data_IF_579433499180
#
_entry.id   IF_579433499180
#
_cell.length_a   1.000
_cell.length_b   1.000
_cell.length_c   1.000
_cell.angle_alpha   90.00
_cell.angle_beta   90.00
_cell.angle_gamma   90.00
#
_symmetry.space_group_name_H-M   'P 1'
#
loop_
_entity.id
_entity.type
_entity.pdbx_description
1 polymer ?
#
# COMPACT_ATOMS: atom_id res chain seq x y z
N UNK A 1 6.74 32.55 2.97
CA UNK A 1 6.66 32.43 1.98
C UNK A 1 5.86 31.06 1.54
N UNK A 2 4.71 31.80 1.30
CA UNK A 2 3.98 30.74 0.43
C UNK A 2 4.45 29.59 -0.79
N UNK A 3 4.74 28.50 -0.97
CA UNK A 3 5.17 27.74 -1.68
C UNK A 3 4.47 27.63 -2.51
N UNK A 4 4.54 27.75 -3.72
CA UNK A 4 3.74 27.65 -4.89
C UNK A 4 2.76 25.84 -4.67
N UNK A 5 1.86 25.90 -4.59
CA UNK A 5 1.16 24.64 -4.51
C UNK A 5 1.28 24.24 -6.28
N UNK A 6 1.35 23.01 -5.54
CA UNK A 6 1.20 21.45 -6.64
C UNK A 6 0.09 21.14 -7.24
N UNK A 7 -0.47 21.46 -7.96
CA UNK A 7 -1.48 20.75 -8.06
C UNK A 7 -1.33 19.61 -9.44
N UNK A 8 -1.59 18.61 -8.14
CA UNK A 8 -1.01 16.76 -8.94
C UNK A 8 -1.88 16.67 -10.68
N UNK A 9 -2.87 17.01 -10.20
CA UNK A 9 -4.00 16.63 -11.52
C UNK A 9 -2.89 17.23 -13.00
N UNK A 10 -2.68 18.56 -12.70
CA UNK A 10 -1.78 19.21 -14.21
C UNK A 10 -0.49 18.95 -14.21
N UNK A 11 -0.05 18.48 -13.54
CA UNK A 11 1.16 17.90 -13.89
C UNK A 11 1.54 17.58 -15.07
N UNK A 12 2.24 17.86 -15.91
CA UNK A 12 2.57 16.56 -17.22
C UNK A 12 4.20 16.72 -17.59
N UNK A 13 4.26 16.03 -18.21
CA UNK A 13 5.94 15.56 -18.65
C UNK A 13 6.88 17.08 -19.28
N UNK A 14 6.26 17.87 -19.57
CA UNK A 14 6.81 19.57 -19.73
C UNK A 14 7.87 19.80 -18.25
N UNK A 15 6.62 19.49 -17.38
CA UNK A 15 6.89 20.34 -16.13
C UNK A 15 8.32 19.77 -14.97
N UNK A 16 8.38 18.40 -15.70
CA UNK A 16 9.98 17.32 -15.01
C UNK A 16 11.32 18.04 -15.90
N UNK A 17 12.17 18.44 -15.02
CA UNK A 17 13.18 18.65 -15.48
C UNK A 17 14.25 17.89 -14.78
N UNK A 18 14.19 16.85 -13.81
CA UNK A 18 15.24 15.88 -13.44
C UNK A 18 14.47 14.41 -14.24
N UNK A 19 15.10 13.80 -15.14
CA UNK A 19 15.16 12.44 -15.43
C UNK A 19 16.16 11.35 -15.11
N UNK A 20 15.68 10.32 -14.47
CA UNK A 20 16.16 9.01 -14.16
C UNK A 20 16.32 7.91 -15.08
N UNK A 21 17.35 7.49 -15.29
CA UNK A 21 16.96 5.61 -16.01
C UNK A 21 16.49 4.97 -15.45
N UNK A 22 17.48 5.25 -14.08
CA UNK A 22 17.01 4.65 -12.92
C UNK A 22 17.51 5.21 -11.44
N UNK A 23 16.25 5.06 -10.69
CA UNK A 23 16.52 6.03 -9.64
C UNK A 23 16.56 5.00 -8.18
N UNK A 24 17.40 5.02 -7.51
CA UNK A 24 17.87 4.73 -6.25
C UNK A 24 16.58 5.16 -5.41
N UNK A 25 15.58 4.59 -5.18
CA UNK A 25 14.43 5.14 -4.78
C UNK A 25 14.48 5.18 -3.05
N UNK A 26 14.54 6.38 -2.39
CA UNK A 26 14.44 6.08 -1.05
C UNK A 26 13.15 6.61 -0.38
N UNK A 27 12.52 5.09 -0.44
CA UNK A 27 10.92 5.16 -0.48
C UNK A 27 10.65 6.09 0.88
N UNK A 28 11.13 6.31 1.66
CA UNK A 28 10.88 6.67 3.32
C UNK A 28 10.56 8.32 2.95
N UNK A 29 11.59 9.40 1.90
CA UNK A 29 11.23 10.36 1.45
C UNK A 29 10.39 10.88 0.56
N UNK A 30 9.43 9.73 -0.42
CA UNK A 30 8.49 9.88 -1.29
C UNK A 30 7.31 9.98 -0.67
N UNK A 31 6.41 11.13 -1.26
CA UNK A 31 5.55 11.39 -0.67
C UNK A 31 4.65 11.54 -1.52
N UNK A 32 4.87 11.27 -3.43
CA UNK A 32 3.37 10.93 -3.91
C UNK A 32 4.03 10.33 -5.17
N UNK A 33 3.30 9.51 -5.67
CA UNK A 33 3.70 9.09 -7.49
C UNK A 33 2.33 9.27 -8.06
N UNK A 34 3.02 10.23 -8.95
CA UNK A 34 1.91 11.34 -9.81
C UNK A 34 1.94 10.49 -10.95
N UNK A 35 0.82 9.52 -11.52
CA UNK A 35 0.85 9.29 -12.98
C UNK A 35 1.22 10.11 -13.91
N UNK A 36 1.72 10.39 -14.76
CA UNK A 36 2.13 10.99 -15.80
C UNK A 36 1.05 10.32 -17.21
N UNK A 37 0.36 11.03 -18.03
CA UNK A 37 0.61 10.41 -19.71
C UNK A 37 1.43 10.77 -20.82
N UNK A 38 2.83 10.87 -20.07
CA UNK A 38 3.95 11.24 -21.23
C UNK A 38 4.64 9.87 -21.74
N UNK A 39 4.92 10.21 -23.11
CA UNK A 39 5.11 9.20 -23.68
C UNK A 39 6.78 8.28 -23.14
N UNK A 40 7.59 9.20 -22.96
CA UNK A 40 8.97 8.80 -21.83
C UNK A 40 9.33 8.85 -20.69
N UNK A 41 8.01 9.58 -19.63
CA UNK A 41 7.98 9.47 -18.06
C UNK A 41 6.57 9.14 -18.34
N UNK A 42 5.94 7.96 -17.21
CA UNK A 42 5.08 7.31 -16.69
C UNK A 42 4.56 7.96 -15.21
N UNK A 43 6.05 8.35 -14.50
CA UNK A 43 5.03 8.62 -13.11
C UNK A 43 6.51 10.17 -12.47
N UNK A 44 5.49 10.56 -12.23
CA UNK A 44 6.89 11.91 -11.45
C UNK A 44 6.85 11.38 -9.40
N UNK A 45 8.23 11.11 -9.06
CA UNK A 45 8.27 10.90 -7.79
C UNK A 45 8.35 12.22 -7.27
N UNK A 46 7.64 12.64 -6.36
CA UNK A 46 7.37 13.58 -5.58
C UNK A 46 8.48 13.27 -3.69
N UNK A 47 9.37 13.81 -4.20
CA UNK A 47 10.99 13.34 -2.83
C UNK A 47 10.69 14.31 -2.15
N UNK A 48 10.78 14.63 -0.64
CA UNK A 48 10.83 15.58 0.07
C UNK A 48 12.37 15.93 0.15
N UNK A 49 13.53 15.28 -0.90
CA UNK A 49 14.82 15.84 -0.70
C UNK A 49 15.18 15.79 -1.75
N UNK A 50 14.63 15.77 -2.92
CA UNK A 50 15.17 15.33 -4.54
C UNK A 50 14.78 16.48 -5.25
N UNK A 51 13.41 16.90 -4.67
CA UNK A 51 11.99 17.16 -5.47
C UNK A 51 11.40 16.20 -6.85
N UNK A 52 10.94 16.94 -7.49
CA UNK A 52 10.27 16.14 -8.43
C UNK A 52 11.33 15.45 -10.01
N UNK A 53 11.09 14.07 -9.27
CA UNK A 53 11.63 13.17 -10.18
C UNK A 53 10.81 12.58 -11.55
N UNK A 54 11.34 12.59 -12.90
CA UNK A 54 10.79 11.53 -13.53
C UNK A 54 11.19 10.38 -14.07
N UNK A 55 9.98 9.30 -14.13
CA UNK A 55 10.72 7.90 -14.57
C UNK A 55 9.80 7.18 -15.43
N UNK A 56 10.14 6.17 -15.90
CA UNK A 56 9.48 5.46 -16.81
C UNK A 56 8.29 4.52 -16.67
N UNK A 57 8.69 4.21 -15.47
CA UNK A 57 7.60 3.09 -14.78
C UNK A 57 6.23 3.93 -14.17
N UNK A 58 5.42 3.13 -14.41
CA UNK A 58 3.95 3.30 -13.53
C UNK A 58 4.44 3.22 -12.25
N UNK A 59 3.33 3.89 -11.49
CA UNK A 59 3.31 3.97 -10.20
C UNK A 59 3.18 2.68 -9.37
N UNK A 60 2.22 1.65 -9.65
CA UNK A 60 2.33 0.11 -9.44
C UNK A 60 3.54 -0.72 -9.76
N UNK A 61 4.26 -0.23 -11.34
CA UNK A 61 5.33 -1.15 -11.06
C UNK A 61 6.24 -0.43 -10.20
N UNK A 62 6.51 0.77 -10.12
CA UNK A 62 7.60 0.84 -8.73
C UNK A 62 6.85 0.73 -7.20
N UNK A 63 6.35 0.43 -7.07
CA UNK A 63 5.64 -0.59 -5.84
C UNK A 63 5.86 -1.56 -5.35
N UNK A 64 5.67 -2.41 -6.69
CA UNK A 64 5.86 -3.86 -7.06
C UNK A 64 7.65 -4.05 -6.81
N UNK A 65 8.23 -2.70 -7.16
CA UNK A 65 9.92 -2.88 -7.22
C UNK A 65 10.03 -2.77 -6.13
N UNK A 66 9.94 -1.87 -5.03
CA UNK A 66 9.75 -1.98 -3.52
C UNK A 66 9.79 -3.19 -2.77
N UNK A 67 8.52 -4.03 -3.19
CA UNK A 67 8.70 -5.42 -2.79
C UNK A 67 10.08 -6.13 -3.06
N UNK A 68 10.72 -6.06 -3.80
CA UNK A 68 11.74 -6.84 -4.37
C UNK A 68 13.18 -6.20 -3.69
N UNK A 69 12.91 -5.03 -2.96
CA UNK A 69 14.05 -4.99 -2.06
C UNK A 69 14.01 -5.44 -0.77
N UNK A 70 13.07 -6.45 -0.41
CA UNK A 70 12.92 -6.91 0.79
C UNK A 70 12.18 -7.77 0.46
N UNK A 71 12.57 -9.23 0.14
CA UNK A 71 12.10 -10.31 -0.10
C UNK A 71 11.18 -10.99 0.91
N UNK A 72 10.04 -10.48 1.92
CA UNK A 72 9.59 -10.78 3.19
C UNK A 72 8.37 -10.79 2.72
N UNK A 73 7.72 -10.18 1.96
CA UNK A 73 5.96 -9.72 1.09
C UNK A 73 6.25 -9.63 -0.19
N UNK A 74 5.40 -10.91 -0.92
CA UNK A 74 4.58 -11.06 -2.17
C UNK A 74 4.07 -9.46 -2.73
N UNK A 75 3.71 -8.99 -3.64
CA UNK A 75 2.56 -8.23 -4.02
C UNK A 75 1.04 -8.98 -4.02
N UNK A 76 1.01 -10.43 -4.07
CA UNK A 76 0.39 -11.57 -4.22
C UNK A 76 -0.35 -11.40 -2.46
N UNK A 77 0.79 -11.82 -1.74
CA UNK A 77 0.15 -11.65 -0.32
C UNK A 77 0.13 -10.26 0.54
N UNK A 78 0.29 -9.00 -0.18
CA UNK A 78 -0.24 -7.74 0.01
C UNK A 78 -1.42 -8.00 -0.38
N UNK A 79 -2.14 -8.35 -1.30
CA UNK A 79 -3.71 -8.50 -2.00
C UNK A 79 -4.33 -9.14 -1.04
N UNK A 80 -3.46 -10.47 -0.28
CA UNK A 80 -4.67 -11.41 0.39
C UNK A 80 -4.84 -10.48 2.03
N UNK A 81 -3.93 -10.14 2.31
CA UNK A 81 -3.99 -8.94 3.52
C UNK A 81 -5.33 -8.13 3.27
N UNK A 82 -5.14 -7.37 2.63
CA UNK A 82 -6.18 -6.43 1.70
C UNK A 82 -7.86 -6.87 1.64
N UNK A 83 -7.57 -7.80 1.20
CA UNK A 83 -9.12 -9.01 0.97
C UNK A 83 -9.47 -9.50 2.52
N UNK A 84 -8.12 -9.85 3.04
CA UNK A 84 -8.71 -10.68 4.91
C UNK A 84 -9.30 -9.22 5.47
N UNK A 85 -8.47 -8.31 5.17
CA UNK A 85 -9.08 -6.76 6.12
C UNK A 85 -10.51 -5.87 5.74
N UNK A 86 -10.47 -6.57 4.12
CA UNK A 86 -12.11 -6.59 3.61
C UNK A 86 -12.06 -4.91 3.06
N UNK A 87 -10.75 -4.68 2.99
CA UNK A 87 -10.24 -3.58 2.08
C UNK A 87 -10.56 -3.48 0.78
N UNK A 88 -11.20 -3.78 -0.17
CA UNK A 88 -12.01 -4.05 -1.66
C UNK A 88 -11.82 -2.59 -2.51
N UNK A 89 -11.98 -1.60 -2.09
CA UNK A 89 -11.78 -0.76 -2.94
C UNK A 89 -10.10 0.06 -2.57
N UNK A 90 -9.86 0.94 -3.23
CA UNK A 90 -8.36 1.18 -3.69
C UNK A 90 -7.69 1.16 -2.48
N UNK A 91 -7.54 -0.06 -2.77
CA UNK A 91 -6.50 -1.35 -1.59
C UNK A 91 -4.98 -0.33 -1.64
N UNK A 92 -4.79 0.00 -0.20
CA UNK A 92 -3.36 0.67 -0.20
C UNK A 92 -2.19 -0.29 -0.47
N UNK A 93 -0.64 0.17 -0.22
CA UNK A 93 -0.05 -0.61 -0.69
C UNK A 93 1.42 -0.35 0.41
N UNK A 94 1.35 -1.11 1.58
CA UNK A 94 2.25 -0.63 3.09
C UNK A 94 3.26 -1.60 2.93
N UNK A 95 4.48 -1.36 3.22
CA UNK A 95 5.72 -2.26 3.66
C UNK A 95 6.69 -1.32 4.22
N UNK A 96 8.00 -2.24 4.87
CA UNK A 96 8.77 -1.09 5.37
C UNK A 96 8.73 0.32 6.17
N UNK A 97 7.65 0.12 6.94
CA UNK A 97 7.11 1.86 7.51
C UNK A 97 6.55 2.60 6.46
N UNK A 98 6.13 2.63 5.07
CA UNK A 98 5.70 3.02 4.02
C UNK A 98 4.13 2.98 4.15
N UNK A 99 3.41 4.03 4.01
CA UNK A 99 2.24 3.84 3.42
C UNK A 99 1.72 4.20 2.29
N UNK A 100 1.27 3.80 0.94
CA UNK A 100 0.60 4.71 0.33
C UNK A 100 -0.51 3.85 -0.36
N UNK A 101 -1.65 4.88 -0.29
CA UNK A 101 -2.72 4.75 -0.97
C UNK A 101 -2.97 5.35 -2.27
N UNK A 102 -3.68 4.59 -3.13
CA UNK A 102 -3.98 5.18 -4.22
C UNK A 102 -5.18 6.59 -4.51
N UNK A 103 -5.02 7.69 -5.05
CA UNK A 103 -6.07 8.41 -5.45
C UNK A 103 -7.11 7.88 -6.88
N UNK A 104 -8.24 8.89 -6.97
CA UNK A 104 -9.22 8.29 -8.08
C UNK A 104 -8.10 8.58 -9.20
N UNK A 105 -8.38 7.60 -10.34
CA UNK A 105 -7.70 8.07 -11.75
C UNK A 105 -8.56 9.01 -11.77
N UNK A 106 -7.72 10.34 -12.03
CA UNK A 106 -8.28 11.40 -12.92
C UNK A 106 -7.83 11.61 -14.52
N UNK A 107 -6.98 11.04 -14.88
CA UNK A 107 -6.39 10.87 -16.21
C UNK A 107 -6.00 9.24 -16.52
N UNK A 108 -6.85 8.41 -17.04
CA UNK A 108 -6.23 7.34 -17.41
C UNK A 108 -6.07 6.31 -16.55
N UNK A 109 -5.46 5.03 -16.90
CA UNK A 109 -6.34 3.73 -16.21
C UNK A 109 -4.82 3.89 -14.65
N UNK A 110 -3.65 4.33 -14.96
CA UNK A 110 -2.87 4.45 -13.74
C UNK A 110 -3.03 5.13 -13.30
N UNK A 111 -3.85 5.39 -11.35
CA UNK A 111 -3.95 6.19 -10.28
C UNK A 111 -2.59 6.30 -9.97
N UNK A 112 -2.34 7.64 -9.72
CA UNK A 112 -1.32 8.39 -8.60
C UNK A 112 -1.77 7.83 -7.60
N UNK A 113 -0.56 7.83 -6.31
CA UNK A 113 -0.62 7.44 -5.31
C UNK A 113 -0.08 8.43 -4.14
N UNK A 114 -0.26 8.70 -3.13
CA UNK A 114 -0.07 9.50 -1.96
C UNK A 114 0.81 8.83 -0.86
N UNK A 115 1.84 8.78 -0.01
CA UNK A 115 2.22 8.40 1.13
C UNK A 115 1.26 9.20 1.72
N UNK A 116 0.47 8.22 3.03
CA UNK A 116 -0.67 8.51 3.38
C UNK A 116 0.60 8.92 5.36
N UNK A 117 1.93 8.22 5.40
CA UNK A 117 2.61 8.20 6.45
C UNK A 117 3.06 9.59 6.49
N UNK A 118 3.30 10.39 5.11
CA UNK A 118 4.28 11.49 5.61
C UNK A 118 3.37 12.75 5.84
N UNK A 119 2.36 12.51 5.78
CA UNK A 119 1.08 13.23 5.74
C UNK A 119 1.34 14.24 6.71
N UNK A 120 1.88 15.21 6.93
CA UNK A 120 2.15 16.24 8.16
C UNK A 120 0.54 16.92 8.56
N UNK A 121 -0.06 17.69 7.43
CA UNK A 121 -1.12 18.47 7.60
C UNK A 121 -2.18 18.12 6.69
N UNK A 122 -3.58 18.61 6.70
CA UNK A 122 -4.27 18.82 5.22
C UNK A 122 -5.29 19.51 5.65
N UNK A 123 -5.93 20.36 4.91
CA UNK A 123 -7.14 21.40 4.50
C UNK A 123 -7.68 21.46 3.70
N UNK A 124 -9.16 21.48 3.75
CA UNK A 124 -10.30 21.08 2.80
C UNK A 124 -10.26 22.85 1.88
N UNK A 125 -10.19 22.96 0.69
CA UNK A 125 -10.46 24.52 0.54
C UNK A 125 -11.96 24.94 -0.01
N UNK A 126 -11.78 26.46 -0.63
CA UNK A 126 -12.76 26.26 -0.74
C UNK A 126 -14.00 25.77 -1.81
N UNK A 127 -13.33 24.39 -2.47
CA UNK A 127 -14.10 23.92 -3.33
C UNK A 127 -14.10 22.35 -2.77
N UNK A 128 -15.51 22.27 -2.65
CA UNK A 128 -15.84 21.16 -2.52
C UNK A 128 -15.10 20.17 -3.16
N UNK A 129 -14.58 19.21 -2.32
CA UNK A 129 -13.76 17.96 -2.99
C UNK A 129 -12.53 18.09 -3.75
N UNK A 130 -11.72 19.33 -2.98
CA UNK A 130 -10.37 19.52 -3.08
C UNK A 130 -9.63 19.95 -1.66
N UNK A 131 -8.05 19.17 -1.80
CA UNK A 131 -7.50 19.25 -0.25
C UNK A 131 -6.39 19.96 -0.36
N UNK A 132 -5.74 20.18 0.66
CA UNK A 132 -3.82 21.02 0.71
C UNK A 132 -3.67 19.95 0.96
N UNK A 133 -2.76 19.18 0.85
CA UNK A 133 -2.03 18.40 1.64
C UNK A 133 -0.43 18.62 1.71
N UNK A 134 0.12 18.63 3.02
CA UNK A 134 1.23 19.20 3.71
C UNK A 134 2.42 17.91 4.00
N UNK A 135 3.63 17.24 3.19
CA UNK A 135 3.84 16.37 3.67
C UNK A 135 4.94 16.65 4.51
N UNK A 136 5.78 15.75 5.66
CA UNK A 136 6.72 16.22 6.70
C UNK A 136 8.20 16.08 5.72
N UNK A 137 8.67 17.57 6.05
CA UNK A 137 10.19 18.06 5.15
C UNK A 137 9.99 18.50 3.95
N UNK A 138 8.72 18.46 3.78
CA UNK A 138 8.55 18.89 1.98
C UNK A 138 7.94 20.51 2.07
N UNK A 139 8.59 21.48 1.08
CA UNK A 139 8.74 22.76 1.25
C UNK A 139 7.03 23.53 0.36
N UNK A 140 6.66 22.25 -0.23
CA UNK A 140 5.34 22.09 -1.50
C UNK A 140 4.19 21.63 -1.01
N UNK A 141 2.91 22.53 -0.46
CA UNK A 141 1.73 21.43 -0.87
C UNK A 141 1.21 20.66 -1.38
N UNK A 142 0.60 20.24 -1.99
CA UNK A 142 0.20 19.62 -2.98
C UNK A 142 -1.20 19.69 -3.24
N UNK A 143 -2.21 19.63 -4.17
CA UNK A 143 -3.15 19.76 -4.24
C UNK A 143 -4.07 18.78 -5.30
N UNK A 144 -4.82 17.90 -4.47
CA UNK A 144 -5.44 16.78 -4.46
C UNK A 144 -6.86 17.04 -4.64
N UNK A 145 -8.02 16.20 -5.61
CA UNK A 145 -9.55 16.19 -6.02
C UNK A 145 -9.72 15.07 -5.20
N UNK A 146 -9.86 15.19 -3.86
CA UNK A 146 -10.59 14.19 -2.58
C UNK A 146 -11.09 15.03 -1.41
N UNK A 147 -11.71 14.32 -0.81
CA UNK A 147 -12.73 14.70 0.11
C UNK A 147 -12.35 14.31 1.27
N UNK A 148 -12.52 15.20 2.54
CA UNK A 148 -11.71 14.77 3.92
C UNK A 148 -12.26 13.44 4.19
N UNK A 149 -13.62 13.22 3.64
CA UNK A 149 -13.63 11.31 4.15
C UNK A 149 -12.73 10.75 3.57
N UNK A 150 -12.52 10.96 2.35
CA UNK A 150 -11.71 9.60 2.00
C UNK A 150 -10.54 9.81 2.04
N UNK A 151 -9.93 10.95 1.93
CA UNK A 151 -8.34 10.71 2.89
C UNK A 151 -8.32 9.71 4.36
N UNK A 152 -9.61 10.46 4.83
CA UNK A 152 -9.30 9.82 6.34
C UNK A 152 -9.66 8.54 6.13
N UNK A 153 -10.76 7.80 5.47
CA UNK A 153 -10.88 6.16 5.08
C UNK A 153 -9.31 5.95 4.48
N UNK A 154 -8.54 6.47 3.44
CA UNK A 154 -7.43 5.30 3.19
C UNK A 154 -6.08 5.83 4.23
N UNK A 155 -6.46 6.81 5.19
CA UNK A 155 -5.30 6.90 6.29
C UNK A 155 -5.55 5.24 7.40
N UNK A 156 -7.07 5.44 7.52
CA UNK A 156 -7.75 4.21 8.10
C UNK A 156 -6.78 2.83 7.83
N UNK A 157 -7.41 2.64 6.28
CA UNK A 157 -6.86 1.51 5.42
C UNK A 157 -5.70 1.14 5.62
N UNK A 158 -4.71 2.10 5.22
CA UNK A 158 -2.99 2.34 5.35
C UNK A 158 -2.86 1.62 7.12
N UNK A 159 -3.20 2.26 8.00
CA UNK A 159 -2.85 2.31 9.39
C UNK A 159 -3.53 0.35 9.76
N UNK A 160 -4.40 0.16 9.33
CA UNK A 160 -4.88 -1.27 9.55
C UNK A 160 -4.09 -2.59 9.00
N UNK A 161 -3.14 -2.04 7.46
CA UNK A 161 -2.67 -2.93 6.88
C UNK A 161 -1.27 -2.90 7.88
N UNK A 162 -0.58 -1.59 8.14
CA UNK A 162 0.29 -1.28 9.13
C UNK A 162 0.90 -2.53 10.25
N UNK A 163 -0.56 -2.07 10.75
CA UNK A 163 -1.01 -2.95 12.30
C UNK A 163 -0.66 -4.29 11.98
N UNK A 164 -1.78 -5.20 10.83
CA UNK A 164 -1.62 -6.25 10.73
C UNK A 164 -0.19 -6.83 10.19
N UNK A 165 1.14 -5.98 9.59
CA UNK A 165 2.12 -6.14 9.15
C UNK A 165 2.98 -6.72 10.79
N UNK A 166 2.65 -5.40 11.76
CA UNK A 166 3.27 -5.36 13.06
C UNK A 166 3.24 -6.74 13.74
N UNK A 167 1.52 -6.99 13.93
CA UNK A 167 1.37 -8.08 14.29
C UNK A 167 2.00 -9.43 13.49
N UNK A 168 1.92 -9.51 12.59
CA UNK A 168 2.50 -10.93 11.73
C UNK A 168 4.24 -10.58 12.28
N UNK A 169 4.71 -9.70 12.17
CA UNK A 169 5.97 -9.54 12.16
C UNK A 169 6.18 -9.78 14.11
N UNK A 170 5.50 -9.27 14.97
CA UNK A 170 5.54 -9.82 16.38
C UNK A 170 5.47 -11.06 16.34
N UNK A 171 4.41 -11.89 16.16
CA UNK A 171 4.00 -13.08 15.81
C UNK A 171 5.28 -14.18 15.72
N UNK A 172 6.21 -13.91 14.28
CA UNK A 172 7.47 -14.05 14.14
C UNK A 172 8.51 -14.40 14.57
N UNK A 173 9.03 -13.11 15.70
CA UNK A 173 9.93 -12.79 16.26
C UNK A 173 9.70 -13.75 17.91
N UNK A 174 8.48 -14.02 18.03
CA UNK A 174 8.38 -15.13 19.33
C UNK A 174 8.59 -16.31 18.81
N UNK A 175 7.83 -16.83 17.54
CA UNK A 175 7.98 -17.85 17.40
C UNK A 175 9.80 -18.16 16.97
N UNK A 176 10.23 -17.46 16.61
CA UNK A 176 11.64 -17.65 17.02
C UNK A 176 12.50 -18.12 18.23
N UNK A 177 12.00 -17.75 19.14
CA UNK A 177 12.05 -18.08 20.88
C UNK A 177 12.01 -19.14 21.37
N UNK A 178 12.29 -19.28 22.29
CA UNK A 178 11.93 -20.68 23.39
C UNK A 178 10.81 -20.10 24.20
N UNK A 179 10.13 -19.00 23.91
CA UNK A 179 8.90 -18.32 24.55
C UNK A 179 7.60 -18.72 24.10
N UNK A 180 8.03 -19.56 22.93
CA UNK A 180 6.61 -20.04 22.10
C UNK A 180 6.24 -21.44 22.82
N UNK A 181 7.08 -22.15 23.37
CA UNK A 181 6.28 -23.34 24.13
C UNK A 181 5.44 -22.50 25.28
N UNK A 182 5.53 -21.57 25.88
CA UNK A 182 4.38 -20.94 26.73
C UNK A 182 3.20 -20.54 26.46
N UNK A 183 1.90 -21.52 26.77
CA UNK A 183 0.48 -21.32 26.20
C UNK A 183 0.11 -19.88 26.71
N UNK A 184 0.95 -18.98 27.99
CA UNK A 184 0.18 -17.71 28.00
C UNK A 184 0.78 -16.94 26.55
N UNK A 185 1.99 -17.17 25.57
CA UNK A 185 2.37 -16.18 24.83
C UNK A 185 1.62 -16.46 23.74
N UNK A 186 1.17 -18.18 23.78
CA UNK A 186 0.36 -18.25 22.80
C UNK A 186 -1.93 -17.71 22.70
N UNK A 187 -1.61 -17.44 24.01
CA UNK A 187 -3.21 -16.56 24.62
C UNK A 187 -2.81 -15.44 23.78
N UNK A 188 -1.58 -14.46 24.37
CA UNK A 188 -1.67 -13.38 24.65
C UNK A 188 -1.75 -12.82 22.86
N UNK A 189 -0.81 -13.50 21.87
CA UNK A 189 -0.90 -13.10 20.63
C UNK A 189 -2.19 -13.59 19.67
N UNK A 190 -2.88 -14.59 20.01
CA UNK A 190 -4.54 -14.75 19.87
C UNK A 190 -5.02 -13.57 20.24
N UNK A 191 -4.63 -12.91 20.50
CA UNK A 191 -5.66 -11.55 21.26
C UNK A 191 -5.46 -10.59 20.38
N UNK A 192 -4.33 -10.49 19.29
CA UNK A 192 -4.14 -9.20 18.20
C UNK A 192 -5.76 -8.87 17.20
N UNK A 193 -6.57 -7.68 17.32
CA UNK A 193 -7.52 -7.82 16.60
C UNK A 193 -7.06 -8.07 15.35
N UNK A 194 -6.22 -7.82 14.72
CA UNK A 194 -5.88 -8.39 13.52
C UNK A 194 -5.63 -10.31 13.01
N UNK A 195 -5.71 -10.86 13.87
CA UNK A 195 -5.57 -12.15 14.31
C UNK A 195 -4.56 -12.75 13.14
N UNK A 196 -3.34 -12.69 12.69
CA UNK A 196 -2.43 -13.50 12.13
C UNK A 196 -2.70 -15.01 11.78
N UNK A 197 -3.20 -15.78 12.21
CA UNK A 197 -3.29 -17.44 12.69
C UNK A 197 -4.43 -17.43 11.56
N UNK A 198 -5.79 -17.10 11.68
CA UNK A 198 -7.00 -17.01 11.22
C UNK A 198 -6.41 -16.44 9.18
N UNK A 199 -5.57 -15.29 9.37
CA UNK A 199 -5.32 -15.24 8.39
C UNK A 199 -4.83 -15.92 7.06
N UNK A 200 -3.27 -17.00 8.08
CA UNK A 200 -2.76 -17.77 7.09
C UNK A 200 -3.60 -19.14 7.08
N UNK A 201 -4.79 -19.59 7.37
CA UNK A 201 -6.06 -20.16 7.13
C UNK A 201 -6.76 -19.61 5.80
N UNK A 202 -6.93 -18.02 6.19
CA UNK A 202 -7.57 -17.54 5.13
C UNK A 202 -6.45 -17.42 3.80
N UNK A 203 -5.85 -17.49 3.62
CA UNK A 203 -4.44 -17.52 2.59
C UNK A 203 -4.17 -18.98 1.87
N UNK A 204 -4.18 -20.04 2.88
CA UNK A 204 -4.05 -21.62 2.53
C UNK A 204 -5.75 -21.75 1.56
N UNK A 205 -6.86 -20.90 2.62
CA UNK A 205 -8.14 -21.53 1.42
C UNK A 205 -8.61 -20.39 -0.14
N UNK A 206 -7.69 -19.69 -0.09
CA UNK A 206 -7.79 -18.57 -1.23
C UNK A 206 -6.80 -19.55 -2.03
N UNK A 207 -5.56 -20.09 -1.79
CA UNK A 207 -4.61 -20.47 -2.31
C UNK A 207 -5.13 -22.06 -3.12
N UNK A 208 -6.00 -23.18 -2.15
CA UNK A 208 -6.59 -23.92 -3.09
C UNK A 208 -7.26 -23.43 -3.88
N UNK A 209 -8.55 -22.52 -3.40
CA UNK A 209 -9.53 -22.50 -4.49
C UNK A 209 -8.98 -21.59 -5.68
N UNK A 210 -8.00 -21.29 -5.76
CA UNK A 210 -7.11 -20.41 -7.26
C UNK A 210 -6.90 -21.99 -7.80
N UNK A 211 -6.22 -23.00 -7.42
CA UNK A 211 -5.50 -24.13 -7.79
C UNK A 211 -6.88 -25.01 -8.27
N UNK A 212 -8.02 -24.78 -7.35
CA UNK A 212 -9.18 -25.73 -8.00
C UNK A 212 -9.78 -25.20 -9.22
N UNK A 213 -9.76 -23.96 -9.82
CA UNK A 213 -10.53 -22.61 -10.34
C UNK A 213 -9.42 -23.06 -11.76
N UNK A 214 -7.91 -22.71 -11.47
CA UNK A 214 -7.38 -23.58 -12.62
C UNK A 214 -6.85 -24.64 -13.55
N UNK A 215 -7.34 -25.43 -12.55
CA UNK A 215 -7.53 -27.27 -13.06
C UNK A 215 -9.23 -27.02 -13.50
N UNK A 216 -10.36 -25.99 -13.68
CA UNK A 216 -11.28 -26.39 -14.12
C UNK A 216 -12.25 -27.16 -13.04
N UNK A 217 -11.86 -27.33 -11.85
CA UNK A 217 -11.70 -28.51 -10.86
C UNK A 217 -13.62 -27.97 -10.51
N UNK A 218 -14.69 -28.38 -10.49
CA UNK A 218 -15.92 -28.06 -9.59
C UNK A 218 -15.44 -28.47 -7.74
N UNK A 219 -15.84 -27.15 -7.39
CA UNK A 219 -15.73 -27.41 -5.51
C UNK A 219 -17.19 -26.66 -4.74
N UNK A 220 -17.09 -27.33 -3.24
CA UNK A 220 -17.55 -26.65 -2.64
C UNK A 220 -16.81 -25.63 -1.51
N UNK A 221 -17.94 -25.30 -0.69
CA UNK A 221 -17.06 -24.87 0.12
C UNK A 221 -16.90 -25.46 1.10
N UNK A 222 -17.37 -26.43 1.44
CA UNK A 222 -16.92 -27.92 2.58
C UNK A 222 -15.63 -28.37 2.01
N UNK A 223 -15.64 -29.16 0.39
CA UNK A 223 -14.17 -29.54 0.23
C UNK A 223 -12.81 -28.39 0.22
N UNK A 224 -13.53 -27.38 0.03
CA UNK A 224 -11.96 -26.38 0.71
C UNK A 224 -11.80 -26.17 2.30
N UNK A 225 -12.61 -26.52 3.02
CA UNK A 225 -12.21 -26.47 3.96
C UNK A 225 -11.73 -28.22 4.72
N UNK A 226 -11.83 -29.31 4.01
CA UNK A 226 -11.68 -30.61 4.36
C UNK A 226 -10.02 -30.17 3.25
N UNK A 227 -9.90 -30.10 2.29
CA UNK A 227 -8.70 -29.72 2.08
C UNK A 227 -7.65 -29.03 2.94
N UNK A 228 -8.22 -27.76 3.42
CA UNK A 228 -7.71 -27.02 4.49
C UNK A 228 -6.76 -28.18 5.60
N UNK A 229 -7.68 -28.51 6.18
CA UNK A 229 -7.72 -29.46 7.52
C UNK A 229 -6.42 -30.26 6.54
N UNK A 230 -6.53 -30.98 5.78
CA UNK A 230 -5.52 -32.36 5.53
C UNK A 230 -4.60 -31.51 5.00
N UNK A 231 -4.31 -30.06 4.65
CA UNK A 231 -2.88 -29.39 4.41
C UNK A 231 -1.97 -29.51 5.72
N UNK A 232 -2.82 -29.28 7.11
CA UNK A 232 -2.28 -28.76 8.38
C UNK A 232 -1.89 -29.60 9.17
N UNK A 233 -3.04 -31.19 8.43
CA UNK A 233 -2.34 -32.25 9.34
C UNK A 233 -0.98 -33.32 8.96
#
# INVERSE_FOLDING_TARGET
MHGDILHIDDLVESHIQKQAKSVDIHWRNVDALVAIQGSRIRTAILDCKLGIIGVQETPIRLLKQMLNQYPVLSYRKLKLINGYLEINEYKPFVYGGVGFAPLKATKGKNSSWISTTNIQDHAEMDHTDTMHISFDNCSSPIEVKISEYFLKKRKRAVSQVQRFHDAMHAQYEVASTEEYQNAYTHYKYGMFPEDPMAFELYALKETIRKTLEMLDYTYTDEMLLELMRKHMS
#
